data_IF_217929460428
#
_entry.id   IF_217929460428
#
_cell.length_a   1.000
_cell.length_b   1.000
_cell.length_c   1.000
_cell.angle_alpha   90.00
_cell.angle_beta   90.00
_cell.angle_gamma   90.00
#
_symmetry.space_group_name_H-M   'P 1'
#
loop_
_entity.id
_entity.type
_entity.pdbx_description
1 polymer ?
#
# COMPACT_ATOMS: atom_id res chain seq x y z
N UNK A 1 4.66 -21.48 -1.27
CA UNK A 1 4.15 -20.06 -0.40
C UNK A 1 3.01 -19.88 -0.32
N UNK A 2 1.89 -20.76 -1.00
CA UNK A 2 0.54 -20.28 -0.95
C UNK A 2 0.20 -20.35 0.57
N UNK A 3 0.80 -21.32 1.82
CA UNK A 3 0.00 -21.08 3.24
C UNK A 3 0.20 -19.79 3.69
N UNK A 4 1.26 -18.87 3.61
CA UNK A 4 1.02 -17.33 4.18
C UNK A 4 -0.23 -16.67 3.68
N UNK A 5 -0.18 -16.61 2.05
CA UNK A 5 -1.60 -16.26 1.52
C UNK A 5 -2.50 -16.41 1.87
N UNK A 6 -2.99 -17.83 2.22
CA UNK A 6 -4.46 -18.01 2.37
C UNK A 6 -4.55 -17.62 3.73
N UNK A 7 -3.55 -17.58 5.17
CA UNK A 7 -3.55 -16.94 5.85
C UNK A 7 -4.08 -16.28 6.22
N UNK A 8 -3.33 -14.99 5.31
CA UNK A 8 -3.34 -13.15 5.32
C UNK A 8 -4.72 -13.31 4.75
N UNK A 9 -5.54 -14.04 3.72
CA UNK A 9 -6.87 -13.65 3.34
C UNK A 9 -8.08 -14.02 4.32
N UNK A 10 -7.58 -15.24 5.23
CA UNK A 10 -9.10 -15.78 6.25
C UNK A 10 -8.84 -14.30 6.89
N UNK A 11 -7.98 -13.95 7.17
CA UNK A 11 -7.65 -12.97 8.74
C UNK A 11 -7.88 -11.70 8.38
N UNK A 12 -8.26 -11.03 7.03
CA UNK A 12 -8.48 -9.78 6.11
C UNK A 12 -6.93 -9.17 6.70
N UNK A 13 -5.74 -9.50 6.70
CA UNK A 13 -4.77 -9.04 7.20
C UNK A 13 -3.81 -8.88 6.48
N UNK A 14 -3.01 -7.28 5.91
CA UNK A 14 -2.38 -7.25 4.89
C UNK A 14 -0.44 -7.02 5.83
N UNK A 15 0.01 -7.23 5.21
CA UNK A 15 1.88 -7.18 5.62
C UNK A 15 2.70 -6.56 4.47
N UNK A 16 3.84 -6.22 4.89
CA UNK A 16 4.62 -5.92 3.81
C UNK A 16 5.45 -6.65 4.06
N UNK A 17 6.15 -7.03 2.44
CA UNK A 17 7.51 -8.17 2.58
C UNK A 17 8.28 -7.32 1.58
N UNK A 18 9.43 -8.10 2.02
CA UNK A 18 10.55 -7.57 0.75
C UNK A 18 10.80 -8.66 0.22
N UNK A 19 11.02 -8.62 -1.14
CA UNK A 19 11.18 -9.57 -1.81
C UNK A 19 12.69 -10.03 -1.91
N UNK A 20 13.10 -11.10 -2.99
CA UNK A 20 14.98 -11.19 -3.21
C UNK A 20 15.28 -10.29 -3.60
N UNK A 21 15.20 -9.27 -4.42
CA UNK A 21 15.68 -7.96 -5.03
C UNK A 21 15.15 -6.86 -4.29
N UNK A 22 14.69 -6.97 -2.93
CA UNK A 22 15.02 -5.81 -2.16
C UNK A 22 13.49 -5.01 -2.61
N UNK A 23 12.66 -5.44 -3.55
CA UNK A 23 11.73 -5.12 -3.63
C UNK A 23 10.70 -5.19 -2.52
N UNK A 24 10.00 -3.90 -2.15
CA UNK A 24 8.62 -3.80 -1.04
C UNK A 24 7.22 -3.76 -1.37
N UNK A 25 6.35 -4.91 -1.11
CA UNK A 25 5.15 -5.13 -1.37
C UNK A 25 4.58 -5.45 -0.56
N UNK A 26 3.10 -5.36 -0.66
CA UNK A 26 2.18 -5.65 0.27
C UNK A 26 1.04 -6.84 -0.21
N UNK A 27 1.05 -7.34 0.98
CA UNK A 27 0.56 -9.33 0.56
C UNK A 27 -0.65 -9.06 1.33
N UNK A 28 -1.91 -9.90 1.23
CA UNK A 28 -3.11 -10.14 1.69
C UNK A 28 -4.23 -9.73 0.30
N UNK A 29 -5.34 -9.30 1.40
CA UNK A 29 -6.48 -9.02 0.77
C UNK A 29 -6.48 -7.61 0.57
N UNK A 30 -6.11 -6.97 -0.59
CA UNK A 30 -5.99 -5.68 -0.84
C UNK A 30 -5.95 -5.48 -1.84
N UNK A 31 -6.96 -4.54 -3.06
CA UNK A 31 -7.15 -4.03 -3.88
C UNK A 31 -5.90 -3.72 -5.31
N UNK A 32 -6.71 -4.15 -6.72
CA UNK A 32 -5.28 -3.88 -7.40
C UNK A 32 -4.79 -1.80 -7.15
N UNK A 33 -6.22 -1.24 -7.49
CA UNK A 33 -5.74 0.02 -6.60
C UNK A 33 -4.91 0.17 -5.61
N UNK A 34 -5.37 -0.18 -4.50
CA UNK A 34 -4.24 0.07 -2.97
C UNK A 34 -3.35 -0.85 -3.17
N UNK A 35 -2.84 -1.78 -4.07
CA UNK A 35 -1.50 -2.40 -4.56
C UNK A 35 -0.41 -1.40 -5.37
N UNK A 36 -1.63 -0.63 -6.36
CA UNK A 36 -0.62 0.09 -7.39
C UNK A 36 -0.14 1.35 -6.55
N UNK A 37 -1.16 1.73 -5.76
CA UNK A 37 -0.65 3.24 -4.34
C UNK A 37 0.51 2.67 -3.53
N UNK A 38 -0.07 1.53 -2.82
CA UNK A 38 1.39 1.05 -2.38
C UNK A 38 2.66 1.07 -2.75
N UNK A 39 2.89 0.32 -4.13
CA UNK A 39 4.25 0.66 -4.61
C UNK A 39 4.46 1.75 -5.05
N UNK A 40 3.80 2.67 -5.60
CA UNK A 40 3.81 4.21 -5.75
C UNK A 40 4.68 4.75 -4.39
N UNK A 41 3.89 4.53 -3.23
CA UNK A 41 4.97 5.27 -2.05
C UNK A 41 5.84 4.25 -2.24
N UNK A 42 6.00 3.30 -2.08
CA UNK A 42 7.12 1.85 -1.90
C UNK A 42 8.58 2.78 -2.72
N UNK A 43 8.18 3.02 -3.61
CA UNK A 43 9.23 3.73 -4.40
C UNK A 43 9.58 4.79 -4.07
N UNK A 44 8.55 5.73 -3.50
CA UNK A 44 9.58 7.41 -3.27
C UNK A 44 9.15 7.48 -2.20
N UNK A 45 9.19 6.96 -1.15
CA UNK A 45 9.24 7.38 0.31
C UNK A 45 7.30 8.15 0.28
N UNK A 46 8.03 9.54 1.27
CA UNK A 46 6.71 9.73 1.77
C UNK A 46 6.26 10.49 0.76
N UNK A 47 4.76 10.77 0.35
CA UNK A 47 4.14 11.93 -0.69
C UNK A 47 2.26 12.07 -0.26
N UNK A 48 2.78 13.08 -0.72
CA UNK A 48 0.92 14.13 -0.79
C UNK A 48 0.04 12.99 -1.93
N UNK A 49 -1.23 12.48 -1.39
CA UNK A 49 -2.28 12.42 -2.09
C UNK A 49 -1.94 13.00 -3.34
N UNK A 50 -2.19 14.32 -3.88
CA UNK A 50 -1.80 14.36 -5.20
C UNK A 50 -0.81 13.92 -6.09
N UNK A 51 0.21 13.85 -5.59
CA UNK A 51 1.32 13.08 -6.18
C UNK A 51 1.61 11.37 -6.11
N UNK A 52 0.40 10.97 -5.65
CA UNK A 52 -0.05 9.65 -5.56
C UNK A 52 -0.70 9.09 -6.86
N UNK A 53 -2.07 10.23 -6.63
CA UNK A 53 -3.01 10.07 -7.00
C UNK A 53 -2.51 10.33 -9.18
N UNK A 54 -1.54 11.62 -9.62
CA UNK A 54 -1.05 12.18 -10.91
C UNK A 54 0.06 10.91 -10.57
N UNK A 55 0.48 10.15 -10.37
CA UNK A 55 1.57 9.56 -10.78
C UNK A 55 0.94 7.95 -11.22
N UNK A 56 0.05 7.84 -10.39
CA UNK A 56 -0.51 6.23 -11.24
C UNK A 56 -1.65 7.14 -12.11
N UNK A 57 -1.93 7.89 -11.79
CA UNK A 57 -3.34 8.57 -13.20
C UNK A 57 -4.54 8.36 -12.55
N UNK A 58 -4.88 8.60 -11.25
CA UNK A 58 -5.83 7.66 -10.14
C UNK A 58 -6.84 8.65 -9.87
N UNK A 59 -7.93 8.44 -10.23
CA UNK A 59 -8.72 9.50 -9.70
C UNK A 59 -8.84 10.10 -8.21
N UNK A 60 -8.62 11.12 -7.62
CA UNK A 60 -7.73 11.33 -5.92
C UNK A 60 -8.72 10.72 -5.17
N UNK A 61 -10.25 10.61 -5.38
CA UNK A 61 -11.10 10.14 -4.64
C UNK A 61 -10.56 8.37 -4.44
N UNK A 62 -10.32 7.84 -5.78
CA UNK A 62 -10.02 6.41 -5.40
C UNK A 62 -8.76 6.36 -4.64
N UNK A 63 -7.67 7.10 -4.91
CA UNK A 63 -6.50 7.38 -4.44
C UNK A 63 -6.87 7.32 -2.95
N UNK A 64 -7.39 8.40 -2.80
CA UNK A 64 -7.56 9.09 -1.30
C UNK A 64 -8.56 7.06 -0.37
N UNK A 65 -9.46 6.82 -1.10
CA UNK A 65 -9.97 5.82 -0.80
C UNK A 65 -8.59 4.25 -0.42
N UNK A 66 -7.97 3.83 -0.91
CA UNK A 66 -6.86 3.21 -1.08
C UNK A 66 -6.42 3.56 -0.16
N UNK A 67 -5.46 4.75 -0.26
CA UNK A 67 -4.67 4.87 1.24
C UNK A 67 -5.53 4.98 2.95
N UNK A 68 -6.32 5.26 2.95
CA UNK A 68 -7.62 4.88 3.82
C UNK A 68 -7.46 3.54 4.05
N UNK A 69 -7.77 2.82 3.45
CA UNK A 69 -7.83 1.12 3.31
C UNK A 69 -6.55 0.80 3.93
N UNK A 70 -5.62 1.10 3.42
CA UNK A 70 -3.54 0.28 3.71
C UNK A 70 -3.26 1.96 4.48
N UNK A 71 -3.97 2.75 5.55
CA UNK A 71 -4.25 3.07 6.95
C UNK A 71 -4.62 2.26 7.91
N UNK A 72 -5.82 2.20 7.10
CA UNK A 72 -6.57 0.71 8.32
C UNK A 72 -6.07 -0.53 8.47
N UNK A 73 -5.56 -0.94 7.85
CA UNK A 73 -4.99 -2.41 7.50
C UNK A 73 -3.20 -2.20 8.17
N UNK A 74 -2.97 -0.74 8.67
CA UNK A 74 -1.88 -0.49 9.12
C UNK A 74 -0.21 -0.78 8.19
N UNK A 75 -0.25 -0.79 6.88
CA UNK A 75 0.87 -0.95 6.70
C UNK A 75 0.91 0.31 5.46
N UNK A 76 0.40 1.58 5.98
CA UNK A 76 0.74 2.59 5.31
C UNK A 76 -0.06 3.96 6.27
N UNK A 77 1.57 4.80 6.95
CA UNK A 77 0.89 5.59 7.92
C UNK A 77 0.68 6.86 7.16
N UNK A 78 -0.06 8.09 7.70
CA UNK A 78 -0.14 9.48 7.45
C UNK A 78 0.37 9.94 8.27
N UNK A 79 1.76 10.89 8.05
CA UNK A 79 1.93 11.67 8.83
C UNK A 79 2.12 13.47 8.27
N UNK A 80 3.41 14.07 8.97
CA UNK A 80 2.83 15.80 8.48
C UNK A 80 3.73 15.97 7.18
N UNK A 81 3.83 14.86 6.51
CA UNK A 81 4.66 15.02 4.90
C UNK A 81 3.59 14.43 4.02
N UNK A 82 2.59 13.70 4.48
CA UNK A 82 1.67 13.00 3.52
C UNK A 82 1.71 11.59 4.20
N UNK A 83 1.61 10.48 3.39
CA UNK A 83 1.56 9.27 3.36
C UNK A 83 2.83 8.51 3.38
N UNK A 84 3.39 7.42 4.05
CA UNK A 84 4.47 6.70 3.81
C UNK A 84 4.30 5.11 4.25
N UNK A 85 4.97 4.12 3.26
CA UNK A 85 5.32 2.69 3.92
C UNK A 85 5.95 2.35 4.91
N UNK A 86 5.07 1.47 5.84
CA UNK A 86 5.76 1.12 7.26
C UNK A 86 7.13 -0.07 6.84
N UNK A 87 7.85 -0.06 7.31
CA UNK A 87 9.05 -0.72 7.32
C UNK A 87 9.50 -1.10 8.15
#
# INVERSE_FOLDING_TARGET
CEAIAQVLERHGTAVVARDRNGRIEVLGPVDETARLVFQSLAARGAAALEQIAADGGIAAERARAALEELCARGVVLRNADGYAVVQ
#
